data_IF_250701524201
#
_entry.id   IF_250701524201
#
_cell.length_a   1.000
_cell.length_b   1.000
_cell.length_c   1.000
_cell.angle_alpha   90.00
_cell.angle_beta   90.00
_cell.angle_gamma   90.00
#
_symmetry.space_group_name_H-M   'P 1'
#
loop_
_entity.id
_entity.type
_entity.pdbx_description
1 polymer ?
#
# COMPACT_ATOMS: atom_id res chain seq x y z
N UNK A 1 -32.29 13.14 10.30
CA UNK A 1 -32.60 11.61 10.34
C UNK A 1 -30.85 11.34 9.92
N UNK A 2 -30.23 11.33 10.86
CA UNK A 2 -28.35 10.62 10.78
C UNK A 2 -28.68 9.66 10.00
N UNK A 3 -27.86 9.59 8.87
CA UNK A 3 -27.66 8.28 7.68
C UNK A 3 -27.25 7.19 8.22
N UNK A 4 -27.37 6.19 8.32
CA UNK A 4 -26.58 4.88 8.39
C UNK A 4 -25.46 4.63 8.63
N UNK A 5 -24.46 5.11 7.83
CA UNK A 5 -23.28 5.63 7.77
C UNK A 5 -22.59 6.52 8.71
N UNK A 6 -23.05 7.38 8.64
CA UNK A 6 -23.23 8.86 10.18
C UNK A 6 -23.14 8.22 11.32
N UNK A 7 -24.09 7.33 11.71
CA UNK A 7 -24.17 6.51 12.89
C UNK A 7 -22.67 5.80 13.30
N UNK A 8 -22.89 4.42 12.10
CA UNK A 8 -21.89 4.30 12.46
C UNK A 8 -20.21 4.27 12.14
N UNK A 9 -19.91 5.60 11.59
CA UNK A 9 -18.98 6.37 11.68
C UNK A 9 -18.79 6.90 13.06
N UNK A 10 -19.55 7.71 13.43
CA UNK A 10 -19.71 8.31 15.04
C UNK A 10 -19.41 6.71 15.65
N UNK A 11 -19.84 5.70 15.69
CA UNK A 11 -19.43 5.11 16.74
C UNK A 11 -18.03 4.24 16.41
N UNK A 12 -17.83 4.30 15.50
CA UNK A 12 -16.06 3.94 14.50
C UNK A 12 -15.16 4.93 15.47
N UNK A 13 -15.78 5.99 15.46
CA UNK A 13 -14.78 6.77 15.98
C UNK A 13 -14.71 6.82 17.15
N UNK A 14 -15.89 7.20 17.84
CA UNK A 14 -15.75 7.20 19.18
C UNK A 14 -15.44 5.82 20.29
N UNK A 15 -14.90 4.70 19.19
CA UNK A 15 -15.05 3.33 19.52
C UNK A 15 -13.23 2.85 19.65
N UNK A 16 -12.38 3.93 18.71
CA UNK A 16 -10.98 3.41 18.06
C UNK A 16 -10.93 2.24 17.39
N UNK A 17 -12.26 1.77 16.10
CA UNK A 17 -12.41 0.69 15.73
C UNK A 17 -11.30 1.15 14.84
N UNK A 18 -10.40 1.07 14.31
CA UNK A 18 -9.11 1.07 12.97
C UNK A 18 -8.58 0.12 12.97
N UNK A 19 -7.82 -0.69 14.24
CA UNK A 19 -7.33 -1.79 14.40
C UNK A 19 -7.92 -2.73 14.12
N UNK A 20 -6.80 -4.30 13.72
CA UNK A 20 -7.17 -5.39 13.41
C UNK A 20 -7.94 -6.38 14.25
N UNK A 21 -7.82 -5.69 16.04
CA UNK A 21 -8.49 -6.42 16.82
C UNK A 21 -10.31 -6.32 17.24
N UNK A 22 -10.10 -4.27 17.29
CA UNK A 22 -11.67 -3.95 17.17
C UNK A 22 -12.10 -4.19 15.38
N UNK A 23 -11.56 -3.99 14.72
CA UNK A 23 -12.37 -4.57 13.36
C UNK A 23 -12.64 -6.16 13.25
N UNK A 24 -11.91 -6.71 13.07
CA UNK A 24 -12.54 -8.15 13.50
C UNK A 24 -13.06 -8.64 14.35
N UNK A 25 -13.69 -8.02 15.81
CA UNK A 25 -15.09 -7.97 16.42
C UNK A 25 -16.15 -7.55 15.58
N UNK A 26 -16.62 -6.21 15.16
CA UNK A 26 -17.27 -5.60 15.00
C UNK A 26 -17.82 -6.44 13.31
N UNK A 27 -16.94 -6.86 12.75
CA UNK A 27 -17.54 -7.92 11.21
C UNK A 27 -18.26 -9.08 11.71
N UNK A 28 -17.40 -9.59 12.59
CA UNK A 28 -18.23 -10.98 12.88
C UNK A 28 -19.17 -11.26 13.95
N UNK A 29 -19.17 -9.54 15.03
CA UNK A 29 -19.96 -9.76 15.64
C UNK A 29 -21.49 -9.15 15.12
N UNK A 30 -21.52 -8.51 14.10
CA UNK A 30 -22.43 -8.21 13.11
C UNK A 30 -23.24 -9.47 12.32
N UNK A 31 -22.31 -10.22 11.84
CA UNK A 31 -23.02 -11.21 11.41
C UNK A 31 -23.56 -12.65 12.43
N UNK A 32 -22.87 -12.58 13.85
CA UNK A 32 -23.13 -13.46 14.82
C UNK A 32 -24.91 -13.19 15.14
N UNK A 33 -25.16 -12.13 15.29
CA UNK A 33 -26.37 -11.04 15.39
C UNK A 33 -27.38 -10.70 14.86
N UNK A 34 -27.30 -10.91 13.03
CA UNK A 34 -28.21 -10.29 12.24
C UNK A 34 -29.57 -11.14 12.25
N UNK A 35 -29.42 -12.72 12.76
CA UNK A 35 -30.87 -13.23 13.33
C UNK A 35 -31.19 -13.58 14.62
N UNK A 36 -30.58 -12.60 15.41
CA UNK A 36 -31.12 -12.94 16.82
C UNK A 36 -32.58 -11.75 16.97
N UNK A 37 -33.79 -11.84 17.80
CA UNK A 37 -34.13 -10.95 17.98
C UNK A 37 -34.02 -9.56 19.16
N UNK A 38 -34.45 -8.72 19.04
CA UNK A 38 -33.53 -7.61 19.59
C UNK A 38 -34.77 -7.34 21.25
N UNK A 39 -34.41 -6.73 22.57
CA UNK A 39 -33.25 -6.09 22.61
C UNK A 39 -32.52 -7.78 22.73
N UNK A 40 -30.84 -6.98 22.33
CA UNK A 40 -29.85 -8.05 22.43
C UNK A 40 -29.43 -8.29 23.83
N UNK A 41 -28.52 -9.50 24.79
CA UNK A 41 -28.27 -9.27 25.39
C UNK A 41 -26.57 -9.44 25.60
N UNK A 42 -25.83 -9.21 26.26
CA UNK A 42 -24.45 -8.83 26.25
C UNK A 42 -23.86 -10.39 26.85
N UNK A 43 -24.90 -10.60 28.02
CA UNK A 43 -24.54 -12.25 28.91
C UNK A 43 -24.42 -13.27 27.83
N UNK A 44 -25.29 -13.42 26.91
CA UNK A 44 -25.30 -14.44 25.58
C UNK A 44 -24.60 -14.63 24.55
N UNK A 45 -23.38 -13.59 24.66
CA UNK A 45 -22.75 -13.62 23.82
C UNK A 45 -21.00 -13.69 24.08
N UNK A 46 -20.89 -14.65 25.43
CA UNK A 46 -19.53 -14.59 26.13
C UNK A 46 -19.51 -15.99 26.49
N UNK A 47 -18.01 -16.66 26.67
CA UNK A 47 -17.93 -18.09 26.50
C UNK A 47 -18.29 -18.54 28.04
N UNK A 48 -18.23 -19.80 28.30
CA UNK A 48 -18.34 -20.19 29.42
C UNK A 48 -17.28 -19.44 31.30
N UNK A 49 -15.95 -19.53 30.36
CA UNK A 49 -15.20 -18.91 31.42
C UNK A 49 -15.22 -17.17 31.42
N UNK A 50 -16.60 -16.63 30.78
CA UNK A 50 -16.66 -15.11 30.74
C UNK A 50 -15.80 -13.73 30.47
N UNK A 51 -14.39 -14.75 29.98
CA UNK A 51 -13.08 -13.75 29.32
C UNK A 51 -13.12 -13.54 28.06
N UNK A 52 -13.97 -13.90 27.40
CA UNK A 52 -13.60 -13.79 25.23
C UNK A 52 -15.65 -14.16 25.37
N UNK A 53 -15.74 -13.12 24.03
CA UNK A 53 -16.44 -13.34 23.23
C UNK A 53 -16.86 -14.49 22.97
N UNK A 54 -18.40 -15.41 22.66
CA UNK A 54 -18.18 -16.52 21.67
C UNK A 54 -18.61 -16.17 20.23
N UNK A 55 -17.84 -17.56 19.49
CA UNK A 55 -18.20 -17.23 17.96
C UNK A 55 -17.33 -16.69 17.45
N UNK A 56 -16.53 -15.59 17.80
CA UNK A 56 -15.06 -14.85 16.93
C UNK A 56 -14.18 -16.32 17.36
N UNK A 57 -13.29 -16.20 15.50
CA UNK A 57 -12.45 -17.09 15.16
C UNK A 57 -11.88 -16.77 13.88
N UNK A 58 -10.29 -17.01 13.76
CA UNK A 58 -9.76 -16.93 12.70
C UNK A 58 -10.35 -16.70 11.70
N UNK A 59 -10.82 -18.41 11.42
CA UNK A 59 -11.65 -19.36 10.35
C UNK A 59 -12.78 -18.46 9.75
N UNK A 60 -13.55 -17.87 11.41
CA UNK A 60 -14.98 -17.48 10.71
C UNK A 60 -14.71 -16.28 10.27
N UNK A 61 -13.78 -15.81 10.88
CA UNK A 61 -13.30 -14.13 10.17
C UNK A 61 -13.30 -14.13 8.41
N UNK A 62 -11.90 -15.03 8.50
CA UNK A 62 -11.72 -15.51 6.85
C UNK A 62 -13.01 -15.91 6.15
N UNK A 63 -13.79 -16.91 6.79
CA UNK A 63 -14.94 -16.40 5.65
C UNK A 63 -15.75 -15.55 5.55
N UNK A 64 -16.19 -15.04 6.36
CA UNK A 64 -16.63 -13.71 6.83
C UNK A 64 -16.42 -12.40 5.24
N UNK A 65 -15.22 -12.10 5.33
CA UNK A 65 -14.56 -11.61 4.38
C UNK A 65 -13.83 -11.92 3.21
N UNK A 66 -13.94 -13.11 3.11
CA UNK A 66 -14.35 -13.48 1.46
C UNK A 66 -15.33 -13.66 0.52
N UNK A 67 -16.59 -13.55 1.45
CA UNK A 67 -17.68 -13.30 0.39
C UNK A 67 -17.94 -11.61 0.28
N UNK A 68 -17.19 -10.88 1.31
CA UNK A 68 -16.81 -9.84 1.25
C UNK A 68 -15.94 -9.35 -0.16
N UNK A 69 -15.04 -10.40 -0.85
CA UNK A 69 -13.97 -10.29 -2.14
C UNK A 69 -12.66 -10.21 -1.40
N UNK A 70 -12.39 -10.01 -0.06
CA UNK A 70 -11.26 -9.51 1.11
C UNK A 70 -10.64 -10.93 1.33
N UNK A 71 -9.22 -11.69 0.82
CA UNK A 71 -8.56 -12.50 0.82
C UNK A 71 -7.79 -12.47 1.57
N UNK A 72 -7.09 -11.46 2.16
CA UNK A 72 -6.29 -11.08 3.02
C UNK A 72 -6.54 -11.29 4.77
N UNK A 73 -5.38 -12.01 5.56
CA UNK A 73 -5.85 -12.17 6.62
C UNK A 73 -5.75 -10.72 7.75
N UNK A 74 -6.88 -10.57 8.52
CA UNK A 74 -6.43 -9.30 9.22
C UNK A 74 -5.84 -10.09 10.71
N UNK A 75 -6.83 -11.16 10.93
CA UNK A 75 -6.51 -11.53 12.39
C UNK A 75 -6.38 -12.83 12.34
N UNK A 76 -5.42 -13.49 12.78
CA UNK A 76 -5.10 -14.90 13.01
C UNK A 76 -6.26 -15.73 14.05
N UNK A 77 -6.32 -14.70 15.16
CA UNK A 77 -7.17 -15.28 16.22
C UNK A 77 -8.53 -14.75 16.22
N UNK A 78 -8.56 -13.76 15.17
CA UNK A 78 -10.01 -13.16 14.70
C UNK A 78 -10.54 -12.53 15.73
N UNK A 79 -9.59 -11.57 16.55
CA UNK A 79 -10.43 -10.55 17.75
C UNK A 79 -10.81 -11.58 18.81
N UNK A 80 -10.41 -12.63 19.49
CA UNK A 80 -10.66 -13.01 21.01
C UNK A 80 -9.70 -12.84 22.37
N UNK A 81 -8.94 -11.53 21.79
CA UNK A 81 -8.39 -11.15 22.48
C UNK A 81 -8.98 -10.20 23.94
N UNK A 82 -8.86 -11.27 25.17
CA UNK A 82 -9.78 -10.39 26.02
C UNK A 82 -9.87 -9.25 26.82
N UNK A 83 -8.47 -8.32 26.65
CA UNK A 83 -8.21 -7.07 27.12
C UNK A 83 -8.81 -6.01 26.83
N UNK A 84 -9.82 -6.31 25.52
CA UNK A 84 -10.79 -5.10 24.39
C UNK A 84 -11.75 -5.51 23.81
N UNK A 85 -11.66 -6.93 23.84
CA UNK A 85 -12.71 -7.52 22.73
C UNK A 85 -14.29 -7.60 23.14
N UNK A 86 -14.12 -8.06 24.86
CA UNK A 86 -15.29 -7.71 25.86
C UNK A 86 -16.15 -6.46 25.91
N UNK A 87 -15.05 -5.22 25.92
CA UNK A 87 -16.11 -3.86 26.25
C UNK A 87 -16.32 -3.45 24.85
N UNK A 88 -15.86 -3.58 24.34
CA UNK A 88 -16.25 -3.31 22.56
C UNK A 88 -17.84 -3.84 22.14
N UNK A 89 -17.78 -5.53 22.70
CA UNK A 89 -18.58 -6.05 22.40
C UNK A 89 -20.16 -5.40 23.18
N UNK A 90 -19.95 -5.22 24.23
CA UNK A 90 -21.10 -4.72 25.23
C UNK A 90 -21.50 -3.30 25.10
N UNK A 91 -20.42 -2.39 24.68
CA UNK A 91 -20.84 -1.29 23.59
C UNK A 91 -21.65 -1.26 22.51
N UNK A 92 -21.34 -2.19 21.60
CA UNK A 92 -21.86 -2.58 20.33
C UNK A 92 -23.19 -3.03 19.96
N UNK A 93 -23.48 -3.94 21.51
CA UNK A 93 -24.56 -4.68 21.92
C UNK A 93 -25.52 -3.31 22.30
N UNK A 94 -25.48 -2.16 22.87
CA UNK A 94 -26.02 -1.22 23.48
C UNK A 94 -26.48 -0.12 22.56
N UNK A 95 -25.52 0.32 21.22
CA UNK A 95 -25.32 0.81 20.30
C UNK A 95 -26.79 -0.07 19.37
N UNK A 96 -26.19 -1.11 19.02
CA UNK A 96 -27.35 -2.09 17.62
C UNK A 96 -29.01 -1.48 18.56
N UNK A 97 -29.15 -2.04 19.93
CA UNK A 97 -30.32 -2.00 20.44
C UNK A 97 -30.96 -0.46 20.60
N UNK A 98 -30.03 0.28 21.09
CA UNK A 98 -30.49 1.92 20.93
C UNK A 98 -30.96 1.98 19.07
N UNK A 99 -30.02 1.34 18.35
CA UNK A 99 -30.60 2.10 16.77
C UNK A 99 -32.03 1.25 16.68
N UNK A 100 -32.15 -0.02 16.90
CA UNK A 100 -33.28 -1.18 16.88
C UNK A 100 -34.42 -0.28 17.62
N UNK A 101 -34.33 0.38 18.52
CA UNK A 101 -35.80 1.30 19.22
C UNK A 101 -36.01 2.02 18.17
N UNK A 102 -34.91 2.69 17.63
CA UNK A 102 -35.25 4.05 16.71
C UNK A 102 -36.00 3.40 15.34
N UNK A 103 -35.23 2.46 14.95
CA UNK A 103 -35.59 2.05 13.80
C UNK A 103 -34.92 0.30 13.46
N UNK A 104 -35.69 -0.60 12.50
CA UNK A 104 -34.85 -2.03 12.44
C UNK A 104 -33.57 -1.74 11.72
N UNK A 105 -32.20 -2.18 11.60
CA UNK A 105 -31.15 -2.40 12.09
C UNK A 105 -31.21 -3.41 10.26
N UNK A 106 -30.19 -2.19 9.57
CA UNK A 106 -30.15 -3.24 8.33
C UNK A 106 -28.71 -3.96 8.34
N UNK A 107 -28.25 -5.37 8.81
CA UNK A 107 -27.25 -5.77 8.96
C UNK A 107 -26.66 -6.27 7.90
N UNK A 108 -27.18 -5.98 6.26
CA UNK A 108 -26.43 -6.10 5.09
C UNK A 108 -25.30 -4.78 5.02
N UNK A 109 -26.33 -3.49 5.42
CA UNK A 109 -25.46 -2.23 5.31
C UNK A 109 -24.40 -2.54 6.20
N UNK A 110 -24.68 -3.08 7.86
CA UNK A 110 -23.85 -2.43 8.63
C UNK A 110 -22.63 -3.90 8.88
N UNK A 111 -23.25 -4.69 7.88
CA UNK A 111 -21.65 -6.11 7.51
C UNK A 111 -21.12 -5.00 6.13
N UNK A 112 -21.36 -4.84 5.20
CA UNK A 112 -20.62 -4.15 4.34
C UNK A 112 -19.76 -2.99 4.56
N UNK A 113 -20.70 -1.84 5.57
CA UNK A 113 -19.55 -0.54 6.35
C UNK A 113 -18.61 -1.39 6.35
N UNK A 114 -18.43 -2.39 7.90
CA UNK A 114 -17.68 -3.07 8.42
C UNK A 114 -16.15 -3.71 7.72
N UNK A 115 -16.98 -4.05 6.52
CA UNK A 115 -16.25 -5.07 5.44
C UNK A 115 -15.10 -3.73 4.88
N UNK A 116 -15.81 -2.70 4.39
CA UNK A 116 -15.15 -1.40 3.74
C UNK A 116 -14.22 -0.98 4.92
N UNK A 117 -14.28 -1.00 6.02
CA UNK A 117 -13.45 -0.20 6.90
C UNK A 117 -12.17 -1.29 6.99
N UNK A 118 -12.71 -2.78 6.87
CA UNK A 118 -11.51 -3.55 6.72
C UNK A 118 -10.63 -3.23 5.67
N UNK A 119 -11.07 -3.09 4.22
CA UNK A 119 -10.65 -2.50 2.95
C UNK A 119 -9.85 -1.06 3.18
N UNK A 120 -10.04 -0.11 4.01
CA UNK A 120 -9.36 0.91 4.05
C UNK A 120 -8.15 0.32 5.18
N UNK A 121 -8.61 -0.40 6.18
CA UNK A 121 -7.15 -0.95 6.72
C UNK A 121 -6.11 -1.03 6.42
N UNK A 122 -6.37 -2.50 5.42
CA UNK A 122 -5.77 -2.86 4.77
C UNK A 122 -4.71 -2.22 3.39
N UNK A 123 -5.77 -1.10 3.12
CA UNK A 123 -5.63 -0.31 2.12
C UNK A 123 -4.51 0.84 3.01
N UNK A 124 -4.60 1.20 4.03
CA UNK A 124 -3.47 2.40 4.88
C UNK A 124 -2.42 1.74 5.51
N UNK A 125 -2.12 0.43 5.19
CA UNK A 125 -1.37 -0.61 5.59
C UNK A 125 0.22 0.03 4.78
N UNK A 126 1.49 0.42 5.29
CA UNK A 126 2.71 0.79 4.50
C UNK A 126 2.98 -0.94 4.19
N UNK A 127 4.12 -0.76 2.76
CA UNK A 127 4.58 -1.85 2.55
C UNK A 127 5.43 -1.95 3.46
N UNK A 128 6.30 -3.63 3.70
CA UNK A 128 7.54 -3.72 4.35
C UNK A 128 8.46 -3.94 3.39
N UNK A 129 9.97 -3.68 3.75
CA UNK A 129 10.67 -3.95 3.26
C UNK A 129 12.11 -4.94 4.10
N UNK A 130 11.74 -6.14 3.86
CA UNK A 130 12.62 -6.90 4.96
C UNK A 130 13.98 -7.26 4.32
N UNK A 131 15.15 -6.54 5.20
CA UNK A 131 16.29 -6.39 4.90
C UNK A 131 17.30 -8.02 5.42
N UNK A 132 16.84 -9.13 4.91
CA UNK A 132 17.68 -10.13 4.66
C UNK A 132 18.60 -10.38 4.44
N UNK A 133 19.58 -10.52 5.12
CA UNK A 133 21.44 -10.79 4.86
C UNK A 133 21.59 -11.63 4.29
N UNK A 134 21.07 -12.70 3.71
CA UNK A 134 21.18 -13.86 3.12
C UNK A 134 20.62 -13.86 1.75
N UNK A 135 20.32 -12.70 1.81
CA UNK A 135 19.53 -12.56 0.08
C UNK A 135 20.20 -11.36 -0.32
N UNK A 136 20.17 -11.16 -1.90
CA UNK A 136 21.14 -10.27 -2.56
C UNK A 136 19.56 -8.94 -2.08
N UNK A 137 20.56 -7.69 -2.56
CA UNK A 137 19.24 -6.24 -2.61
C UNK A 137 18.72 -6.48 -3.43
N UNK A 138 18.62 -6.98 -4.77
CA UNK A 138 17.35 -7.03 -5.81
C UNK A 138 16.80 -7.92 -5.35
N UNK A 139 16.77 -9.27 -4.28
CA UNK A 139 15.79 -10.44 -3.98
C UNK A 139 14.88 -9.53 -2.64
N UNK A 140 15.34 -8.83 -1.57
CA UNK A 140 14.69 -8.11 -0.75
C UNK A 140 13.89 -7.07 -1.43
N UNK A 141 14.27 -5.79 -2.40
CA UNK A 141 13.45 -5.33 -3.24
C UNK A 141 12.33 -6.17 -4.09
N UNK A 142 13.13 -7.13 -4.33
CA UNK A 142 11.71 -8.00 -5.31
C UNK A 142 10.61 -8.11 -4.20
N UNK A 143 10.48 -8.62 -2.87
CA UNK A 143 9.30 -8.72 -2.22
C UNK A 143 9.06 -7.81 -1.81
N UNK A 144 9.40 -6.52 -1.82
CA UNK A 144 8.50 -5.11 -1.72
C UNK A 144 7.52 -4.75 -3.59
N UNK A 145 8.11 -4.83 -4.48
CA UNK A 145 7.89 -4.94 -5.88
C UNK A 145 6.48 -5.80 -5.85
N UNK A 146 6.60 -7.23 -5.33
CA UNK A 146 5.44 -8.38 -5.04
C UNK A 146 3.95 -7.59 -3.87
N UNK A 147 4.41 -6.64 -3.27
CA UNK A 147 3.91 -6.16 -1.99
C UNK A 147 2.93 -5.15 -3.06
N UNK A 148 3.69 -4.27 -3.67
CA UNK A 148 2.87 -3.07 -5.03
C UNK A 148 2.21 -3.38 -5.81
N UNK A 149 2.67 -4.98 -6.78
CA UNK A 149 1.94 -5.42 -7.66
C UNK A 149 -0.12 -6.23 -6.89
N UNK A 150 0.50 -6.73 -6.08
CA UNK A 150 -0.59 -7.30 -4.81
C UNK A 150 -1.59 -6.47 -4.64
N UNK A 151 -1.00 -5.27 -3.84
CA UNK A 151 -2.03 -4.52 -3.60
C UNK A 151 -2.42 -3.29 -4.85
N UNK A 152 -1.67 -3.29 -6.08
CA UNK A 152 -2.78 -3.05 -7.16
C UNK A 152 -3.78 -3.93 -7.72
N UNK A 153 -3.57 -5.45 -7.80
CA UNK A 153 -4.32 -5.94 -8.61
C UNK A 153 -5.53 -5.89 -7.63
N UNK A 154 -5.62 -5.06 -6.08
CA UNK A 154 -6.44 -5.09 -5.21
C UNK A 154 -7.48 -4.01 -5.16
N UNK A 155 -6.44 -2.85 -5.75
CA UNK A 155 -7.28 -1.49 -5.77
C UNK A 155 -7.18 -1.00 -7.20
N UNK A 156 -7.45 -1.65 -8.12
CA UNK A 156 -7.55 -1.31 -9.73
C UNK A 156 -7.80 0.35 -9.64
N UNK A 157 -7.08 1.26 -10.40
CA UNK A 157 -7.03 2.86 -10.34
C UNK A 157 -6.31 3.26 -9.73
N UNK A 158 -4.90 2.65 -9.14
CA UNK A 158 -3.73 3.31 -8.47
C UNK A 158 -2.71 2.51 -8.98
N UNK A 159 -1.55 3.44 -9.47
CA UNK A 159 -0.30 2.83 -9.88
C UNK A 159 0.46 2.29 -9.10
N UNK A 160 0.29 1.77 -7.73
CA UNK A 160 1.14 1.88 -7.11
C UNK A 160 2.62 0.88 -7.12
N UNK A 161 2.61 0.36 -8.12
CA UNK A 161 4.03 -0.35 -8.26
C UNK A 161 5.29 0.78 -8.96
N UNK A 162 4.08 1.27 -9.98
CA UNK A 162 4.77 2.63 -10.33
C UNK A 162 4.89 3.76 -10.22
N UNK A 163 4.40 4.18 -8.65
CA UNK A 163 4.36 5.05 -8.00
C UNK A 163 5.76 4.57 -6.73
N UNK A 164 5.97 3.84 -6.57
CA UNK A 164 6.75 3.16 -5.71
C UNK A 164 8.50 2.99 -6.62
N UNK A 165 7.89 2.86 -7.91
CA UNK A 165 9.47 2.35 -8.29
C UNK A 165 10.21 4.49 -9.09
N UNK A 166 9.23 4.81 -9.15
CA UNK A 166 9.57 6.78 -9.19
C UNK A 166 10.32 6.98 -8.43
N UNK A 167 9.52 7.10 -6.95
CA UNK A 167 10.28 7.63 -5.57
C UNK A 167 11.22 6.70 -4.98
N UNK A 168 11.53 5.88 -5.37
CA UNK A 168 12.78 4.87 -5.13
C UNK A 168 13.77 5.35 -6.23
N UNK A 169 13.40 5.88 -7.32
CA UNK A 169 14.65 6.47 -8.38
C UNK A 169 15.00 8.11 -7.51
N UNK A 170 13.79 8.42 -7.00
CA UNK A 170 14.34 9.55 -6.77
C UNK A 170 14.84 9.80 -5.27
N UNK A 171 14.55 9.33 -4.42
CA UNK A 171 15.13 8.57 -3.30
C UNK A 171 16.98 8.31 -3.55
N UNK A 172 17.13 7.21 -4.44
CA UNK A 172 18.49 7.04 -4.94
C UNK A 172 19.55 8.48 -5.33
N UNK A 173 17.97 9.37 -6.27
CA UNK A 173 19.04 10.62 -7.00
C UNK A 173 19.20 11.69 -5.85
N UNK A 174 18.23 11.97 -4.56
CA UNK A 174 18.97 12.96 -3.83
C UNK A 174 19.65 12.54 -2.58
N UNK A 175 20.52 11.16 -2.52
CA UNK A 175 21.50 10.79 -2.20
C UNK A 175 22.51 10.94 -2.74
N UNK A 176 22.82 11.35 -4.41
CA UNK A 176 23.90 11.50 -5.31
C UNK A 176 24.16 12.88 -5.69
N UNK A 177 22.77 13.69 -5.80
CA UNK A 177 22.82 14.73 -6.58
C UNK A 177 22.84 16.41 -5.46
N UNK A 178 22.90 17.54 -5.29
CA UNK A 178 22.61 18.17 -4.46
C UNK A 178 21.56 18.44 -4.35
N UNK A 179 20.74 19.11 -3.51
CA UNK A 179 19.82 20.01 -3.15
C UNK A 179 18.60 20.70 -4.21
N UNK A 180 17.70 20.19 -4.64
CA UNK A 180 16.96 20.97 -5.55
C UNK A 180 17.54 20.94 -6.93
N UNK A 181 18.48 20.06 -7.48
CA UNK A 181 19.15 19.56 -8.60
C UNK A 181 17.90 19.23 -9.90
N UNK A 182 16.77 18.65 -8.98
CA UNK A 182 15.70 18.37 -9.78
C UNK A 182 14.31 18.11 -9.00
N UNK A 183 13.30 18.21 -10.05
CA UNK A 183 11.79 18.11 -9.09
C UNK A 183 11.54 16.50 -9.33
N UNK A 184 10.44 17.06 -8.09
CA UNK A 184 9.70 15.74 -7.39
C UNK A 184 8.54 15.81 -7.75
N UNK A 185 7.44 15.02 -8.15
CA UNK A 185 6.06 15.23 -8.32
C UNK A 185 5.63 13.71 -7.86
N UNK A 186 4.38 14.27 -7.04
CA UNK A 186 3.47 13.24 -7.07
C UNK A 186 2.77 12.28 -8.02
N UNK A 187 2.38 11.50 -7.64
CA UNK A 187 1.67 10.44 -9.12
C UNK A 187 0.10 10.49 -9.32
N UNK A 188 -0.20 11.64 -8.38
CA UNK A 188 -1.60 12.10 -8.82
C UNK A 188 -1.99 13.44 -9.40
N UNK A 189 -0.66 14.01 -9.41
CA UNK A 189 -0.41 15.32 -10.83
C UNK A 189 -0.97 14.84 -11.88
N UNK A 190 -2.26 15.59 -12.23
CA UNK A 190 -2.06 14.98 -13.94
C UNK A 190 -1.19 15.74 -15.46
N UNK A 191 -0.38 14.47 -16.07
CA UNK A 191 0.39 15.01 -16.68
C UNK A 191 -0.29 16.52 -17.98
N UNK A 192 -1.70 16.70 -18.25
CA UNK A 192 -1.80 17.01 -18.78
C UNK A 192 -2.51 18.63 -18.45
N UNK A 193 -1.34 19.55 -17.53
CA UNK A 193 -1.02 20.98 -18.84
C UNK A 193 0.87 20.67 -18.63
N UNK A 194 1.48 20.30 -17.67
CA UNK A 194 2.36 19.86 -18.09
C UNK A 194 3.44 19.18 -19.05
N UNK A 195 3.80 20.17 -19.73
CA UNK A 195 4.98 19.61 -20.92
C UNK A 195 6.01 19.13 -20.69
N UNK A 196 6.01 17.94 -19.74
CA UNK A 196 6.94 17.38 -19.13
C UNK A 196 7.85 16.22 -20.05
N UNK A 197 8.96 16.58 -20.10
CA UNK A 197 9.96 15.35 -21.05
C UNK A 197 9.84 14.23 -20.19
N UNK A 198 10.19 14.07 -19.64
CA UNK A 198 10.12 12.71 -18.59
C UNK A 198 9.60 12.50 -16.77
N UNK A 199 9.65 12.20 -16.02
CA UNK A 199 9.80 11.95 -14.82
C UNK A 199 10.90 12.73 -14.10
N UNK A 200 12.13 12.74 -14.17
CA UNK A 200 13.10 13.85 -13.67
C UNK A 200 13.79 14.13 -14.76
N UNK A 201 13.75 15.73 -14.80
CA UNK A 201 14.72 15.87 -15.82
C UNK A 201 16.12 16.58 -14.93
N UNK A 202 17.20 16.09 -15.77
CA UNK A 202 18.78 16.63 -14.79
C UNK A 202 19.45 17.19 -15.81
N UNK A 203 19.57 18.27 -16.17
CA UNK A 203 20.38 19.01 -17.09
C UNK A 203 19.62 18.24 -18.89
N UNK A 204 20.24 17.94 -19.52
CA UNK A 204 20.00 17.10 -20.56
C UNK A 204 19.60 15.88 -20.72
N UNK A 205 19.81 15.30 -19.04
CA UNK A 205 19.07 13.79 -19.33
C UNK A 205 17.63 13.48 -18.82
N UNK A 206 17.19 13.05 -19.39
CA UNK A 206 15.30 12.30 -19.06
C UNK A 206 15.47 11.25 -18.58
N UNK A 207 14.86 11.23 -17.33
CA UNK A 207 14.57 9.87 -16.43
C UNK A 207 13.46 9.52 -16.92
N UNK A 208 12.64 8.26 -17.37
CA UNK A 208 11.28 8.23 -17.57
C UNK A 208 11.42 6.78 -16.58
N UNK A 209 10.42 6.10 -15.79
CA UNK A 209 10.37 5.28 -14.92
C UNK A 209 8.86 4.86 -15.05
N UNK A 210 8.87 3.50 -15.47
CA UNK A 210 7.62 2.70 -16.03
C UNK A 210 7.84 1.43 -15.79
N UNK A 211 6.61 0.92 -15.28
CA UNK A 211 6.91 -0.60 -15.14
C UNK A 211 6.30 -1.13 -16.56
N UNK A 212 5.90 -0.60 -17.22
CA UNK A 212 4.95 -1.08 -18.38
C UNK A 212 5.69 -0.41 -19.75
N UNK A 213 6.59 -0.57 -20.63
CA UNK A 213 7.28 0.27 -21.28
C UNK A 213 6.99 0.53 -22.53
N UNK A 214 5.85 1.20 -23.59
CA UNK A 214 5.07 1.36 -24.65
C UNK A 214 5.59 2.03 -25.89
N UNK A 215 5.03 1.81 -26.99
CA UNK A 215 4.95 2.90 -28.05
C UNK A 215 4.88 4.73 -27.08
N UNK A 216 4.35 5.11 -26.64
CA UNK A 216 3.70 6.15 -26.03
C UNK A 216 5.84 7.15 -25.93
N UNK A 217 5.52 6.01 -24.80
CA UNK A 217 6.92 6.64 -23.98
C UNK A 217 7.73 6.53 -24.96
N UNK A 218 8.42 5.63 -26.07
CA UNK A 218 8.98 5.34 -27.15
C UNK A 218 9.43 7.09 -28.18
N UNK A 219 7.83 7.13 -28.16
CA UNK A 219 7.68 8.60 -29.14
C UNK A 219 8.13 9.88 -28.07
N UNK A 220 7.93 9.84 -26.42
CA UNK A 220 8.58 10.97 -25.64
C UNK A 220 10.45 10.87 -26.05
N UNK A 221 10.62 9.57 -25.94
CA UNK A 221 12.09 9.45 -26.37
C UNK A 221 12.66 9.65 -27.23
N UNK A 222 12.27 9.86 -28.34
CA UNK A 222 12.57 10.68 -29.47
C UNK A 222 12.18 11.89 -29.40
N UNK A 223 11.05 12.81 -29.24
CA UNK A 223 11.07 13.98 -28.95
C UNK A 223 12.35 14.56 -28.05
N UNK A 224 12.45 13.87 -27.22
CA UNK A 224 13.71 13.79 -26.15
C UNK A 224 15.22 14.06 -27.40
N UNK A 225 14.99 12.60 -27.84
CA UNK A 225 16.45 12.66 -28.42
C UNK A 225 16.55 14.16 -29.69
N UNK A 226 15.58 14.24 -30.35
CA UNK A 226 15.27 16.04 -31.37
C UNK A 226 15.46 17.03 -30.73
N UNK A 227 15.11 17.09 -29.46
CA UNK A 227 15.53 18.42 -28.33
C UNK A 227 17.10 17.84 -28.25
N UNK A 228 17.80 17.44 -28.30
CA UNK A 228 19.08 17.45 -27.54
C UNK A 228 19.30 16.73 -26.28
N UNK A 229 18.55 15.96 -26.06
CA UNK A 229 18.38 15.25 -24.38
C UNK A 229 19.08 13.98 -24.57
N UNK A 230 19.36 13.39 -23.75
CA UNK A 230 19.50 11.81 -22.92
C UNK A 230 18.72 11.17 -22.62
N UNK A 231 17.82 10.47 -23.78
CA UNK A 231 16.36 9.88 -22.42
C UNK A 231 17.22 8.06 -21.84
N UNK A 232 16.65 8.09 -20.42
CA UNK A 232 16.87 7.02 -19.39
C UNK A 232 15.98 6.68 -19.22
N UNK A 233 15.12 5.12 -19.46
CA UNK A 233 14.43 4.27 -19.23
C UNK A 233 14.72 4.02 -17.91
N UNK A 234 14.03 3.76 -16.85
CA UNK A 234 14.56 2.71 -15.41
C UNK A 234 12.73 2.23 -15.73
N UNK A 235 12.90 0.75 -15.59
CA UNK A 235 12.19 0.10 -15.49
C UNK A 235 12.09 -1.27 -15.27
N UNK A 236 11.40 -2.27 -14.34
CA UNK A 236 11.45 -3.40 -14.02
C UNK A 236 11.92 -4.84 -14.55
N UNK A 237 13.21 -5.40 -13.93
CA UNK A 237 13.90 -6.22 -14.82
C UNK A 237 13.16 -7.09 -15.84
N UNK A 238 11.95 -7.25 -15.73
CA UNK A 238 10.89 -8.39 -16.78
C UNK A 238 10.79 -7.64 -17.89
N UNK A 239 10.75 -6.07 -18.17
CA UNK A 239 10.38 -5.14 -19.04
C UNK A 239 11.67 -5.03 -19.56
N UNK A 240 12.96 -4.56 -19.11
CA UNK A 240 14.08 -4.20 -19.93
C UNK A 240 14.52 -4.91 -21.59
N UNK A 241 14.28 -6.17 -21.20
CA UNK A 241 14.28 -6.07 -23.15
C UNK A 241 13.00 -5.71 -24.05
N UNK A 242 12.08 -5.41 -23.26
CA UNK A 242 10.96 -4.94 -23.98
C UNK A 242 11.39 -3.26 -24.50
N UNK A 243 11.69 -2.81 -23.16
CA UNK A 243 12.11 -1.40 -23.78
C UNK A 243 13.04 -1.17 -25.14
N UNK A 244 14.04 -2.60 -24.82
CA UNK A 244 15.06 -2.42 -25.43
C UNK A 244 14.72 -2.60 -27.04
N UNK A 245 13.63 -3.33 -27.19
CA UNK A 245 12.89 -4.00 -28.50
C UNK A 245 12.09 -2.98 -29.15
N UNK A 246 11.95 -2.44 -27.77
CA UNK A 246 10.92 -1.01 -28.74
C UNK A 246 11.42 -0.03 -29.34
N UNK A 247 12.29 0.33 -28.57
CA UNK A 247 13.65 1.98 -28.84
C UNK A 247 14.17 1.19 -30.45
N UNK A 248 14.62 -0.14 -30.14
CA UNK A 248 15.22 -0.79 -31.53
C UNK A 248 14.11 -0.55 -32.81
N UNK A 249 13.10 -1.21 -32.56
CA UNK A 249 11.95 -0.96 -33.53
C UNK A 249 11.87 0.54 -33.86
N UNK A 250 11.87 1.25 -33.04
CA UNK A 250 11.68 2.71 -33.57
C UNK A 250 12.77 3.48 -33.90
N UNK A 251 13.74 2.99 -34.38
CA UNK A 251 15.16 3.43 -35.10
C UNK A 251 15.97 3.73 -33.98
N UNK A 252 15.57 3.87 -32.34
CA UNK A 252 16.48 4.27 -31.19
C UNK A 252 17.45 3.65 -30.70
N UNK A 253 17.85 2.50 -31.21
CA UNK A 253 19.03 1.43 -30.44
C UNK A 253 20.65 2.49 -30.64
N UNK A 254 20.57 2.06 -29.32
CA UNK A 254 22.29 2.91 -28.47
C UNK A 254 21.99 4.13 -28.26
N UNK A 255 20.78 4.63 -28.34
CA UNK A 255 20.82 6.16 -28.40
C UNK A 255 19.54 5.78 -26.86
N UNK A 256 18.94 5.12 -26.53
CA UNK A 256 17.98 5.38 -25.30
C UNK A 256 18.63 4.59 -24.32
N UNK A 257 19.23 4.58 -23.18
CA UNK A 257 20.06 3.77 -21.68
C UNK A 257 18.08 2.92 -21.37
N UNK A 258 18.67 1.67 -21.15
CA UNK A 258 17.56 0.61 -19.84
C UNK A 258 17.64 0.76 -19.13
N UNK A 259 17.65 0.93 -17.49
CA UNK A 259 17.84 0.14 -16.36
C UNK A 259 17.11 -0.40 -15.50
N UNK A 260 17.44 -1.72 -15.34
CA UNK A 260 16.94 -1.93 -14.19
C UNK A 260 16.89 -1.84 -12.95
N UNK A 261 15.47 -1.22 -12.50
CA UNK A 261 15.48 -0.31 -11.34
C UNK A 261 16.11 -1.23 -10.34
N UNK A 262 16.45 -2.67 -9.70
CA UNK A 262 16.58 -3.23 -8.72
C UNK A 262 18.29 -3.14 -8.93
N UNK A 263 18.97 -3.20 -10.29
CA UNK A 263 19.97 -2.89 -10.32
C UNK A 263 20.24 -1.40 -10.02
N UNK A 264 19.71 -0.64 -10.23
CA UNK A 264 19.89 0.81 -10.28
C UNK A 264 20.07 1.23 -8.75
N UNK A 265 19.15 0.69 -7.84
CA UNK A 265 19.11 0.59 -6.53
C UNK A 265 20.13 -0.19 -5.78
N UNK A 266 20.67 -1.44 -6.40
CA UNK A 266 21.56 -2.46 -5.81
C UNK A 266 23.54 -1.62 -5.65
N UNK A 267 23.12 -1.05 -6.79
CA UNK A 267 24.74 -0.59 -7.28
C UNK A 267 24.61 0.88 -6.20
N UNK A 268 23.64 1.46 -5.73
CA UNK A 268 23.42 2.45 -4.94
C UNK A 268 24.03 1.94 -3.07
N UNK A 269 23.36 0.60 -3.16
CA UNK A 269 23.94 0.04 -1.59
C UNK A 269 25.06 -0.45 -1.67
N UNK A 270 25.76 -1.00 -2.84
CA UNK A 270 27.07 -1.44 -2.85
C UNK A 270 27.99 -0.15 -2.40
N UNK A 271 27.88 1.00 -3.37
CA UNK A 271 28.87 2.11 -3.33
C UNK A 271 28.93 2.89 -1.96
N UNK A 272 27.35 3.33 -1.38
CA UNK A 272 27.70 4.14 -0.33
C UNK A 272 28.04 2.92 1.21
N UNK A 273 28.07 1.48 0.95
CA UNK A 273 28.06 0.82 1.57
C UNK A 273 29.39 0.10 1.69
N UNK A 274 30.69 1.23 0.61
CA UNK A 274 31.89 0.37 0.37
C UNK A 274 32.18 -0.80 0.43
N UNK A 275 30.77 -1.88 -0.05
CA UNK A 275 30.62 -3.23 -0.12
C UNK A 275 30.99 -3.61 1.03
N UNK A 276 30.80 -3.02 2.69
CA UNK A 276 30.74 -3.38 3.44
C UNK A 276 29.36 -3.75 3.83
N UNK A 277 29.41 -5.52 4.35
CA UNK A 277 28.49 -6.36 4.48
C UNK A 277 27.20 -5.36 5.92
N UNK A 278 28.34 -4.94 6.76
CA UNK A 278 27.68 -4.66 8.35
C UNK A 278 27.19 -3.17 7.79
N UNK A 279 27.22 -2.67 6.81
CA UNK A 279 26.63 -1.55 6.20
C UNK A 279 25.66 -1.30 5.52
N UNK A 280 25.57 -2.69 4.89
CA UNK A 280 24.47 -2.64 4.07
C UNK A 280 22.74 -2.50 4.31
N UNK A 281 22.52 -3.19 5.30
CA UNK A 281 21.16 -2.36 6.08
C UNK A 281 20.96 -1.12 6.08
N UNK A 282 22.00 -0.13 6.93
CA UNK A 282 21.90 0.88 7.14
C UNK A 282 21.93 2.20 6.27
N UNK A 283 22.41 1.34 5.07
CA UNK A 283 22.27 2.50 3.64
C UNK A 283 20.71 2.12 3.03
N UNK A 284 20.50 1.10 3.45
CA UNK A 284 19.36 0.64 2.51
C UNK A 284 18.45 1.18 3.45
N UNK A 285 18.52 1.59 4.36
CA UNK A 285 17.27 2.12 5.15
C UNK A 285 17.61 3.45 5.17
N UNK A 286 18.77 4.40 4.93
CA UNK A 286 18.97 5.76 4.71
C UNK A 286 18.29 5.66 3.22
N UNK A 287 18.12 5.31 1.98
CA UNK A 287 17.53 5.03 0.74
C UNK A 287 15.69 5.02 1.10
N UNK A 288 15.49 4.11 2.27
CA UNK A 288 13.87 4.13 2.40
C UNK A 288 13.76 4.74 3.45
N UNK A 289 14.32 5.78 4.32
CA UNK A 289 14.15 7.06 5.05
C UNK A 289 13.55 8.52 4.03
N UNK A 290 14.38 8.53 3.05
CA UNK A 290 14.52 9.35 1.95
C UNK A 290 13.08 9.05 1.01
N UNK A 291 13.04 7.84 0.92
CA UNK A 291 11.93 7.88 -0.05
C UNK A 291 10.64 8.10 1.24
N UNK A 292 10.40 7.42 2.26
CA UNK A 292 9.41 7.95 3.28
C UNK A 292 9.49 9.32 3.01
N UNK A 293 10.47 10.44 3.22
CA UNK A 293 10.39 11.63 3.36
C UNK A 293 9.66 12.37 1.76
N UNK A 294 9.97 11.67 0.57
CA UNK A 294 9.33 12.08 -0.39
C UNK A 294 7.88 11.71 -0.89
N UNK A 295 7.36 10.33 -0.15
CA UNK A 295 5.65 10.23 -0.02
C UNK A 295 5.03 11.45 1.04
N UNK A 296 5.75 11.30 1.93
CA UNK A 296 4.75 12.27 3.02
C UNK A 296 4.78 13.79 2.27
N UNK A 297 6.32 14.38 1.37
CA UNK A 297 5.38 15.31 1.05
C UNK A 297 4.71 15.47 -0.63
N UNK A 298 5.61 14.56 -1.44
CA UNK A 298 4.30 14.30 -2.48
C UNK A 298 3.10 13.48 -2.69
N UNK A 299 2.84 12.73 -2.04
CA UNK A 299 1.75 11.90 -1.85
C UNK A 299 0.71 12.18 -0.87
N UNK A 300 -0.61 11.98 -1.11
CA UNK A 300 -1.94 11.96 0.16
C UNK A 300 -1.95 10.91 0.50
N UNK A 301 -1.79 9.53 -0.06
CA UNK A 301 -2.03 7.92 0.13
C UNK A 301 -0.62 7.63 1.24
N UNK A 302 -0.90 7.46 2.60
CA UNK A 302 0.04 7.21 3.68
C UNK A 302 0.44 5.73 2.98
N UNK A 303 -0.50 4.71 2.79
CA UNK A 303 -0.01 3.49 2.49
C UNK A 303 1.18 2.80 1.75
N UNK A 304 1.57 4.12 0.61
CA UNK A 304 3.06 4.27 0.28
C UNK A 304 4.06 4.17 0.99
N UNK A 305 4.18 4.66 2.33
CA UNK A 305 5.14 4.07 2.76
C UNK A 305 5.65 3.00 2.81
N UNK A 306 7.13 2.38 3.61
CA UNK A 306 7.99 1.57 3.30
C UNK A 306 8.84 1.40 5.15
N UNK A 307 7.95 0.21 5.45
CA UNK A 307 8.43 0.01 7.01
C UNK A 307 9.64 -1.10 6.51
N UNK A 308 10.74 -0.53 7.22
CA UNK A 308 12.40 -1.36 7.38
C UNK A 308 12.51 -2.00 8.24
N UNK A 309 12.48 -3.60 7.89
CA UNK A 309 12.87 -4.67 8.87
C UNK A 309 13.81 -4.89 8.77
N UNK A 310 14.96 -4.81 9.44
CA UNK A 310 16.64 -5.31 9.60
C UNK A 310 16.25 -7.03 9.98
N UNK A 311 17.22 -7.86 9.62
CA UNK A 311 16.59 -9.25 10.23
C UNK A 311 18.22 -9.80 9.83
#
# INVERSE_FOLDING_TARGET
MISTEERLKAFQEENNIYTKGPLSLVVQFTRLVQNKDFPLNPDDFQTSSKGQVAGLGGGNLKKILKEHGITQQLSAEGGRTSRGSMGLMIKYVDFLNAWNEEETVDFSIVEEFWAEQVREYFRNQPFVLTADTSKTIGANLDELFEQAKKRQKQNPGTQYLGTVLQHLVAAKLCLIMPENAFEIHGASVADAPTERSGDFVINNTIIHCTTMPGALLIEKCKANLRGGCHPVIITIFERVHTALNLAEDAGLAGRVEVWDIQQFLSSNVYEHSLFDESKRNSTLSDIIGRYNEIVLEAETDPSLRIEFEAR
#
